data_IF_695978793449
#
_entry.id   IF_695978793449
#
_cell.length_a   1.000
_cell.length_b   1.000
_cell.length_c   1.000
_cell.angle_alpha   90.00
_cell.angle_beta   90.00
_cell.angle_gamma   90.00
#
_symmetry.space_group_name_H-M   'P 1'
#
loop_
_entity.id
_entity.type
_entity.pdbx_description
1 polymer ?
#
# COMPACT_ATOMS: atom_id res chain seq x y z
N UNK A 1 -22.92 -6.50 -15.74
CA UNK A 1 -21.91 -5.92 -16.41
C UNK A 1 -21.11 -5.65 -17.69
N UNK A 2 -21.31 -4.78 -18.11
CA UNK A 2 -20.10 -4.68 -19.87
C UNK A 2 -18.50 -5.30 -19.10
N UNK A 3 -18.18 -5.99 -20.83
CA UNK A 3 -17.25 -6.67 -20.64
C UNK A 3 -15.71 -5.22 -20.38
N UNK A 4 -16.41 -3.77 -21.39
CA UNK A 4 -15.36 -2.71 -20.98
C UNK A 4 -15.07 -2.81 -19.42
N UNK A 5 -16.33 -2.77 -18.57
CA UNK A 5 -16.16 -2.34 -17.30
C UNK A 5 -15.25 -3.38 -16.11
N UNK A 6 -15.73 -4.59 -17.02
CA UNK A 6 -14.57 -5.75 -16.16
C UNK A 6 -13.08 -5.72 -16.28
N UNK A 7 -12.89 -5.20 -17.86
CA UNK A 7 -11.37 -4.77 -18.58
C UNK A 7 -11.14 -3.98 -17.54
N UNK A 8 -11.70 -2.58 -16.99
CA UNK A 8 -11.12 -1.53 -16.65
C UNK A 8 -11.11 -1.57 -14.78
N UNK A 9 -12.46 -2.68 -14.29
CA UNK A 9 -11.79 -3.07 -13.05
C UNK A 9 -10.33 -4.03 -13.13
N UNK A 10 -10.15 -4.67 -13.77
CA UNK A 10 -8.76 -5.56 -13.75
C UNK A 10 -8.18 -4.51 -14.06
N UNK A 11 -8.21 -3.56 -14.67
CA UNK A 11 -7.21 -2.48 -14.92
C UNK A 11 -6.75 -2.12 -13.80
N UNK A 12 -7.72 -0.96 -12.97
CA UNK A 12 -7.59 -0.74 -11.67
C UNK A 12 -6.67 -1.58 -10.54
N UNK A 13 -7.00 -2.72 -10.52
CA UNK A 13 -6.23 -4.19 -9.52
C UNK A 13 -5.10 -3.98 -10.41
N UNK A 14 -4.58 -4.09 -11.19
CA UNK A 14 -3.22 -4.24 -12.32
C UNK A 14 -1.96 -3.22 -11.44
N UNK A 15 -3.01 -1.58 -10.88
CA UNK A 15 -2.32 -0.70 -11.10
C UNK A 15 -2.10 -1.07 -9.19
N UNK A 16 -3.05 -1.05 -8.98
CA UNK A 16 -2.95 -1.49 -7.26
C UNK A 16 -1.72 -2.24 -7.21
N UNK A 17 -1.70 -3.61 -7.60
CA UNK A 17 -0.80 -4.59 -7.18
C UNK A 17 0.71 -4.03 -7.79
N UNK A 18 1.06 -3.70 -8.82
CA UNK A 18 2.05 -3.13 -9.26
C UNK A 18 2.72 -2.12 -8.28
N UNK A 19 1.68 -1.03 -7.64
CA UNK A 19 2.18 -0.53 -6.45
C UNK A 19 2.54 -0.94 -5.47
N UNK A 20 1.99 -1.99 -4.60
CA UNK A 20 2.24 -3.04 -3.72
C UNK A 20 3.35 -3.51 -3.57
N UNK A 21 3.75 -4.30 -4.87
CA UNK A 21 4.91 -5.20 -5.22
C UNK A 21 6.14 -4.19 -5.33
N UNK A 22 5.84 -2.61 -6.50
CA UNK A 22 6.96 -2.34 -5.95
C UNK A 22 7.53 -1.82 -4.88
N UNK A 23 6.33 -1.34 -3.70
CA UNK A 23 6.83 -0.59 -2.36
C UNK A 23 7.40 -1.74 -1.71
N UNK A 24 7.01 -3.33 -1.91
CA UNK A 24 7.65 -4.32 -1.27
C UNK A 24 9.00 -4.69 -1.95
N UNK A 25 9.10 -4.52 -2.93
CA UNK A 25 10.39 -4.52 -3.50
C UNK A 25 11.56 -3.19 -3.76
N UNK A 26 11.20 -2.49 -2.76
CA UNK A 26 11.93 -0.90 -2.40
C UNK A 26 12.14 -0.30 -3.92
N UNK A 27 11.73 -0.98 -4.95
CA UNK A 27 11.67 0.09 -6.35
C UNK A 27 10.41 0.83 -6.19
N UNK A 28 10.94 1.60 -7.30
CA UNK A 28 10.51 3.32 -7.74
C UNK A 28 9.20 3.16 -8.31
N UNK A 29 8.19 4.19 -7.29
CA UNK A 29 6.91 4.30 -7.68
C UNK A 29 6.06 5.35 -8.10
N UNK A 30 6.86 6.45 -8.44
CA UNK A 30 6.16 7.86 -9.10
C UNK A 30 5.74 7.39 -10.49
N UNK A 31 6.13 6.23 -11.32
CA UNK A 31 5.70 6.38 -12.33
C UNK A 31 3.88 5.88 -12.49
N UNK A 32 3.69 5.41 -11.26
CA UNK A 32 2.29 4.73 -11.04
C UNK A 32 1.18 5.56 -10.66
N UNK A 33 1.92 6.89 -10.25
CA UNK A 33 1.55 7.94 -9.07
C UNK A 33 0.47 8.90 -10.12
N UNK A 34 -0.50 9.83 -9.85
CA UNK A 34 -0.53 10.86 -10.08
C UNK A 34 -0.06 12.08 -9.92
N UNK A 35 0.26 13.57 -10.24
CA UNK A 35 1.11 14.07 -9.95
C UNK A 35 0.86 14.62 -8.55
N UNK A 36 -0.65 15.06 -7.89
CA UNK A 36 -1.14 15.20 -6.74
C UNK A 36 -1.67 14.12 -5.49
N UNK A 37 -1.18 12.86 -6.01
CA UNK A 37 -1.29 11.51 -5.48
C UNK A 37 -1.23 11.70 -3.75
N UNK A 38 -2.31 11.29 -3.18
CA UNK A 38 -2.18 10.73 -1.56
C UNK A 38 -1.80 9.63 -1.28
N UNK A 39 -0.63 9.28 -0.53
CA UNK A 39 -0.27 8.38 0.38
C UNK A 39 -0.58 8.15 1.99
N UNK A 40 -0.68 7.76 2.97
CA UNK A 40 -2.19 8.03 4.27
C UNK A 40 -1.40 6.95 4.57
N UNK A 41 -1.05 6.34 5.97
CA UNK A 41 -1.04 5.45 6.63
C UNK A 41 -1.43 5.35 8.27
N UNK A 42 -2.55 4.83 9.21
CA UNK A 42 -3.30 4.86 9.59
C UNK A 42 -2.87 3.99 11.03
N UNK A 43 -2.62 3.92 12.24
CA UNK A 43 -3.26 5.15 13.29
C UNK A 43 -1.63 6.41 13.10
N UNK A 44 -0.79 5.59 12.54
CA UNK A 44 0.63 6.40 12.71
C UNK A 44 1.01 7.88 11.86
N UNK A 45 -0.37 8.20 11.08
CA UNK A 45 -0.28 9.45 10.22
C UNK A 45 0.64 10.07 9.79
N UNK A 46 1.67 9.07 9.28
CA UNK A 46 2.68 9.53 8.35
C UNK A 46 2.20 9.15 6.86
N UNK A 47 2.68 9.40 5.83
CA UNK A 47 2.13 10.05 5.19
C UNK A 47 3.03 10.84 3.86
N UNK A 48 2.92 11.11 2.80
CA UNK A 48 2.92 11.91 1.40
C UNK A 48 2.19 12.59 0.61
N UNK A 49 2.10 13.60 0.46
CA UNK A 49 1.42 14.62 -0.91
C UNK A 49 2.05 14.50 -1.91
N UNK A 50 1.56 14.50 -3.55
CA UNK A 50 2.58 14.73 -4.53
C UNK A 50 3.35 13.46 -4.89
N UNK A 51 3.57 12.96 -6.16
CA UNK A 51 4.05 11.88 -6.26
C UNK A 51 5.64 10.97 -6.26
N UNK A 52 6.38 12.87 -6.14
CA UNK A 52 7.86 12.79 -5.92
C UNK A 52 8.08 12.93 -4.27
N UNK A 53 7.38 13.23 -3.41
CA UNK A 53 7.22 13.02 -2.21
C UNK A 53 6.80 11.95 -1.46
N UNK A 54 5.96 11.30 -2.04
CA UNK A 54 5.79 9.83 -2.23
C UNK A 54 7.06 8.64 -2.77
N UNK A 55 7.30 8.89 -3.90
CA UNK A 55 8.74 8.28 -4.49
C UNK A 55 9.71 8.46 -2.58
N UNK A 56 9.97 9.01 -2.29
CA UNK A 56 11.12 9.79 -1.65
C UNK A 56 10.44 9.13 0.45
N UNK A 57 9.11 9.35 0.25
CA UNK A 57 8.59 8.98 1.49
C UNK A 57 9.04 6.99 1.79
N UNK A 58 8.47 6.79 0.37
CA UNK A 58 8.80 4.95 0.04
C UNK A 58 9.97 4.57 0.13
N UNK A 59 10.60 5.39 -0.56
CA UNK A 59 12.35 4.91 -0.62
C UNK A 59 13.17 5.11 0.92
N UNK A 60 12.84 5.90 2.03
CA UNK A 60 13.18 6.69 2.93
C UNK A 60 12.89 5.87 4.03
N UNK A 61 11.48 5.95 4.36
CA UNK A 61 10.40 5.54 5.86
C UNK A 61 10.03 4.51 5.59
N UNK A 62 9.37 3.89 4.59
CA UNK A 62 8.77 2.60 4.45
C UNK A 62 9.75 1.80 4.15
N UNK A 63 9.85 0.95 5.46
CA UNK A 63 11.04 -0.16 6.12
C UNK A 63 10.10 -1.27 5.71
N UNK A 64 10.48 -1.86 5.13
CA UNK A 64 10.32 -3.50 5.07
C UNK A 64 10.34 -4.70 6.25
N UNK A 65 10.23 -6.04 6.40
CA UNK A 65 10.22 -6.10 7.65
C UNK A 65 11.01 -7.56 6.44
N UNK A 66 12.12 -8.30 6.80
CA UNK A 66 13.19 -8.98 5.66
C UNK A 66 11.92 -10.38 5.53
N UNK A 67 11.24 -10.98 6.78
CA UNK A 67 10.55 -11.97 6.96
C UNK A 67 9.22 -11.88 6.49
N UNK A 68 8.61 -10.61 6.19
CA UNK A 68 7.57 -10.13 5.83
C UNK A 68 6.72 -11.44 4.89
N UNK A 69 5.81 -12.00 5.53
CA UNK A 69 4.59 -12.36 4.66
C UNK A 69 3.57 -11.95 4.43
N UNK A 70 2.87 -11.77 3.26
CA UNK A 70 1.33 -11.16 3.44
C UNK A 70 0.77 -12.07 2.70
N UNK A 71 -0.97 -12.35 3.32
CA UNK A 71 -1.57 -13.07 2.58
C UNK A 71 -3.06 -12.32 1.92
N UNK A 72 -3.37 -12.35 1.19
CA UNK A 72 -4.78 -11.08 1.13
C UNK A 72 -5.83 -12.59 1.31
N UNK A 73 -6.73 -11.98 2.54
CA UNK A 73 -7.71 -12.27 2.36
C UNK A 73 -8.97 -12.10 2.09
N UNK A 74 -9.41 -10.90 1.45
CA UNK A 74 -10.63 -10.54 1.10
C UNK A 74 -10.26 -9.01 -0.12
N UNK A 75 -11.01 -8.92 -1.01
CA UNK A 75 -10.47 -7.81 -2.13
C UNK A 75 -11.96 -7.41 -2.69
N UNK A 76 -12.29 -6.16 -2.48
CA UNK A 76 -13.35 -5.54 -2.92
C UNK A 76 -12.67 -4.41 -3.57
N UNK A 77 -13.46 -4.15 -5.18
CA UNK A 77 -13.04 -3.62 -5.93
C UNK A 77 -14.20 -2.84 -7.10
N UNK A 78 -14.08 -1.59 -7.41
CA UNK A 78 -14.67 -1.19 -8.53
C UNK A 78 -13.59 -0.89 -9.86
N UNK A 79 -14.52 -0.38 -10.95
CA UNK A 79 -13.62 1.05 -11.84
C UNK A 79 -12.96 1.69 -11.11
N UNK A 80 -12.88 2.44 -9.83
CA UNK A 80 -12.32 3.21 -9.44
C UNK A 80 -11.16 3.13 -8.66
N UNK A 81 -11.77 2.04 -7.63
CA UNK A 81 -10.74 1.61 -6.77
C UNK A 81 -10.92 0.12 -6.19
N UNK A 82 -9.68 -0.07 -5.62
CA UNK A 82 -9.76 -1.64 -4.85
C UNK A 82 -9.60 -1.49 -3.37
N UNK A 83 -9.55 -2.62 -2.89
CA UNK A 83 -9.64 -2.61 -0.99
C UNK A 83 -9.60 -3.76 -0.88
N UNK A 84 -8.27 -4.11 -0.57
CA UNK A 84 -7.78 -5.08 -0.03
C UNK A 84 -7.64 -5.37 1.54
N UNK A 85 -7.93 -6.44 2.08
CA UNK A 85 -7.55 -6.71 3.57
C UNK A 85 -6.41 -7.99 3.11
N UNK A 86 -5.53 -7.79 3.85
CA UNK A 86 -4.33 -8.63 3.97
C UNK A 86 -3.96 -8.84 5.55
N UNK A 87 -3.47 -10.33 6.16
CA UNK A 87 -3.09 -10.38 6.42
C UNK A 87 -1.20 -10.41 7.13
N UNK A 88 -0.23 -9.49 7.46
CA UNK A 88 0.72 -9.56 7.49
C UNK A 88 1.45 -10.15 8.40
N UNK A 89 2.95 -10.88 8.06
CA UNK A 89 3.08 -11.95 9.52
C UNK A 89 4.47 -11.37 9.20
N UNK A 90 5.09 -11.08 10.20
CA UNK A 90 6.45 -10.54 9.90
C UNK A 90 7.45 -10.67 11.73
N UNK A 91 8.78 -10.84 11.96
CA UNK A 91 9.42 -10.84 12.99
C UNK A 91 9.59 -9.27 13.43
N UNK A 92 8.99 -8.14 14.51
CA UNK A 92 9.40 -7.20 14.72
C UNK A 92 10.62 -6.97 15.19
N UNK A 93 11.65 -6.61 14.86
CA UNK A 93 13.19 -6.64 14.96
C UNK A 93 13.64 -5.10 14.74
N UNK A 94 12.96 -4.47 13.91
CA UNK A 94 13.34 -3.22 14.01
C UNK A 94 12.40 -2.27 13.71
N UNK A 95 12.29 -0.92 14.16
CA UNK A 95 11.11 0.46 14.31
C UNK A 95 10.81 0.40 12.95
N UNK A 96 9.48 0.54 12.76
CA UNK A 96 8.79 0.48 11.33
C UNK A 96 7.57 1.67 11.35
N UNK A 97 8.08 2.45 10.92
CA UNK A 97 7.50 4.18 10.96
C UNK A 97 5.46 4.06 10.24
N UNK A 98 5.61 2.37 9.90
CA UNK A 98 4.21 2.50 9.43
C UNK A 98 2.93 1.67 10.82
N UNK A 99 3.82 1.42 11.84
CA UNK A 99 3.06 1.24 13.37
C UNK A 99 3.41 2.15 14.17
N UNK A 100 2.47 2.10 14.98
CA UNK A 100 2.24 3.15 16.19
C UNK A 100 3.77 3.16 16.51
N UNK A 101 4.38 3.95 17.23
CA UNK A 101 5.72 4.58 17.68
C UNK A 101 5.98 3.64 18.64
N UNK A 102 7.30 3.01 18.67
CA UNK A 102 7.79 1.90 19.85
C UNK A 102 9.10 1.04 19.26
N UNK A 103 9.48 0.56 20.27
CA UNK A 103 10.82 0.13 20.07
C UNK A 103 10.26 -1.12 19.90
N UNK A 104 11.61 -2.59 18.62
CA UNK A 104 11.26 -3.56 18.14
C UNK A 104 11.04 -4.12 19.62
N UNK A 105 10.00 -5.42 19.46
CA UNK A 105 9.29 -6.39 20.36
C UNK A 105 10.15 -7.51 20.23
N UNK A 106 10.72 -7.49 18.79
CA UNK A 106 11.92 -9.44 18.86
C UNK A 106 10.87 -10.53 18.55
N UNK A 107 9.31 -10.43 18.79
CA UNK A 107 8.55 -10.53 18.75
C UNK A 107 7.83 -11.60 17.50
N UNK A 108 7.11 -12.45 16.95
CA UNK A 108 6.17 -12.60 15.44
C UNK A 108 4.94 -12.01 15.56
N UNK A 109 4.76 -11.55 14.79
CA UNK A 109 3.65 -10.42 15.07
C UNK A 109 3.05 -10.77 13.93
N UNK A 110 1.53 -10.90 13.65
CA UNK A 110 0.60 -10.75 12.64
C UNK A 110 -0.53 -9.37 13.02
N UNK A 111 -0.70 -9.02 12.09
CA UNK A 111 -1.32 -7.50 12.04
C UNK A 111 -2.51 -7.97 10.81
N UNK A 112 -3.55 -6.95 10.89
CA UNK A 112 -4.33 -6.97 9.92
C UNK A 112 -4.06 -5.30 8.81
N UNK A 113 -3.96 -5.50 8.21
CA UNK A 113 -3.79 -4.20 7.00
C UNK A 113 -4.73 -4.61 6.01
N UNK A 114 -5.62 -3.21 5.87
CA UNK A 114 -6.58 -2.48 5.03
C UNK A 114 -5.81 -1.42 4.14
N UNK A 115 -5.99 -1.92 2.98
CA UNK A 115 -5.30 -0.97 1.78
C UNK A 115 -6.01 -0.56 0.39
N UNK A 116 -6.67 0.87 0.75
CA UNK A 116 -7.61 0.81 -0.22
C UNK A 116 -6.96 1.99 -1.59
N UNK A 117 -6.82 1.54 -2.99
CA UNK A 117 -6.20 2.37 -3.63
C UNK A 117 -7.11 3.27 -4.37
N UNK A 118 -7.57 4.50 -5.03
CA UNK A 118 -8.14 5.12 -5.88
C UNK A 118 -6.76 5.02 -7.48
N UNK A 119 -7.51 4.67 -8.48
CA UNK A 119 -7.26 4.78 -9.48
C UNK A 119 -8.38 5.54 -10.59
N UNK A 120 -7.07 6.75 -10.96
CA UNK A 120 -7.60 7.26 -12.22
C UNK A 120 -6.37 7.31 -13.45
N UNK A 121 -7.43 7.20 -14.55
CA UNK A 121 -6.16 7.10 -16.11
C UNK A 121 -5.44 6.29 -16.06
N UNK A 122 -5.29 5.41 -15.37
CA UNK A 122 -3.78 3.94 -14.82
C UNK A 122 -3.11 4.43 -14.04
N UNK A 123 -3.28 6.00 -13.16
CA UNK A 123 -2.27 6.08 -12.21
C UNK A 123 -2.79 6.70 -10.54
N UNK A 124 -2.68 5.73 -9.89
CA UNK A 124 -2.89 5.98 -8.60
C UNK A 124 -2.94 7.48 -8.42
N UNK A 125 -4.60 7.64 -7.59
CA UNK A 125 -4.63 9.04 -7.05
C UNK A 125 -4.68 9.40 -5.63
N UNK A 126 -4.47 8.38 -4.48
CA UNK A 126 -5.29 7.91 -3.45
C UNK A 126 -4.48 6.37 -3.08
N UNK A 127 -3.67 6.35 -2.20
CA UNK A 127 -3.51 5.58 -1.28
C UNK A 127 -4.18 5.27 0.10
N UNK A 128 -4.84 4.76 0.86
CA UNK A 128 -4.93 4.80 2.16
C UNK A 128 -4.56 3.49 3.10
N UNK A 129 -3.48 3.56 4.11
CA UNK A 129 -3.04 1.84 4.89
C UNK A 129 -3.57 2.09 6.25
N UNK A 130 -4.49 0.99 6.31
CA UNK A 130 -4.59 0.88 8.10
C UNK A 130 -4.05 -0.34 8.76
N UNK A 131 -3.41 0.04 9.34
CA UNK A 131 -3.13 -0.60 10.51
C UNK A 131 -3.70 -1.39 11.60
N UNK A 132 -4.43 -2.64 11.73
CA UNK A 132 -5.35 -2.04 12.87
C UNK A 132 -4.80 -4.04 13.75
#
# INVERSE_FOLDING_TARGET
MTKAVQDLMIAVERVHDALHTAIRAGAAVAHLLAEDATFDVLPSGVGATGADEIERFVAEQVVVPGDLTVRRTSRTGDRFRVVDEEVFAFTHDRELSWLLPGPPTGKPTELVVVTLTAVKRGQVTRTRMIVA
#
